data_IF_984371610546
#
_entry.id   IF_984371610546
#
_cell.length_a   1.000
_cell.length_b   1.000
_cell.length_c   1.000
_cell.angle_alpha   90.00
_cell.angle_beta   90.00
_cell.angle_gamma   90.00
#
_symmetry.space_group_name_H-M   'P 1'
#
loop_
_entity.id
_entity.type
_entity.pdbx_description
1 polymer ?
#
# COMPACT_ATOMS: atom_id res chain seq x y z
N UNK A 1 -6.27 13.68 -3.41
CA UNK A 1 -6.62 12.59 -2.41
C UNK A 1 -5.75 11.26 -2.37
N UNK A 2 -5.17 10.64 -1.13
CA UNK A 2 -4.66 9.22 -1.59
C UNK A 2 -5.31 8.22 -2.09
N UNK A 3 -6.51 8.00 -1.49
CA UNK A 3 -7.85 7.31 -2.09
C UNK A 3 -8.42 7.45 -3.69
N UNK A 4 -7.79 8.65 -4.02
CA UNK A 4 -7.99 9.49 -5.31
C UNK A 4 -6.84 8.42 -6.36
N UNK A 5 -5.93 8.60 -5.89
CA UNK A 5 -4.52 8.25 -6.46
C UNK A 5 -4.67 5.97 -6.86
N UNK A 6 -5.08 5.74 -5.87
CA UNK A 6 -4.99 4.47 -5.80
C UNK A 6 -6.01 3.71 -6.52
N UNK A 7 -7.23 4.13 -6.36
CA UNK A 7 -8.20 4.30 -7.68
C UNK A 7 -7.66 4.63 -8.95
N UNK A 8 -6.89 5.03 -9.12
CA UNK A 8 -6.46 5.58 -10.61
C UNK A 8 -5.73 4.66 -10.78
N UNK A 9 -4.55 4.21 -9.77
CA UNK A 9 -3.62 3.43 -10.33
C UNK A 9 -4.20 1.97 -10.85
N UNK A 10 -5.43 1.30 -10.13
CA UNK A 10 -6.34 0.08 -9.87
C UNK A 10 -6.94 0.42 -11.37
N UNK A 11 -7.37 1.58 -12.27
CA UNK A 11 -7.71 0.98 -13.58
C UNK A 11 -6.59 0.46 -14.51
N UNK A 12 -5.52 0.69 -14.13
CA UNK A 12 -4.37 0.27 -15.44
C UNK A 12 -3.76 -0.74 -15.24
N UNK A 13 -4.33 -1.68 -13.56
CA UNK A 13 -4.03 -3.49 -13.83
C UNK A 13 -4.90 -4.24 -14.57
N UNK A 14 -4.34 -4.86 -15.28
CA UNK A 14 -5.16 -6.10 -15.75
C UNK A 14 -5.25 -7.12 -14.74
N UNK A 15 -6.58 -7.79 -15.40
CA UNK A 15 -6.43 -9.04 -14.42
C UNK A 15 -5.51 -10.08 -14.19
N UNK A 16 -5.15 -10.79 -12.63
CA UNK A 16 -4.46 -10.96 -12.14
C UNK A 16 -2.61 -10.74 -12.25
N UNK A 17 -3.34 -8.92 -12.54
CA UNK A 17 -2.05 -7.84 -12.46
C UNK A 17 -2.03 -7.92 -10.51
N UNK A 18 -0.41 -7.00 -10.59
CA UNK A 18 -0.02 -6.48 -9.25
C UNK A 18 -0.13 -5.02 -9.17
N UNK A 19 -0.44 -4.18 -8.05
CA UNK A 19 -0.51 -2.76 -7.59
C UNK A 19 0.38 -3.04 -6.39
N UNK A 20 1.10 -2.18 -6.39
CA UNK A 20 2.09 -1.78 -5.26
C UNK A 20 1.43 -0.05 -4.96
N UNK A 21 0.87 0.11 -3.12
CA UNK A 21 0.49 1.16 -2.88
C UNK A 21 1.73 1.65 -1.82
N UNK A 22 2.24 2.96 -1.60
CA UNK A 22 3.19 3.26 -0.93
C UNK A 22 3.02 4.94 -0.23
N UNK A 23 3.53 4.77 1.03
CA UNK A 23 3.59 6.48 1.62
C UNK A 23 4.81 6.41 2.16
N UNK A 24 5.47 7.65 2.30
CA UNK A 24 6.66 7.82 3.40
C UNK A 24 6.15 8.63 4.48
N UNK A 25 4.80 7.77 5.10
CA UNK A 25 4.38 8.18 5.96
C UNK A 25 3.96 7.05 7.25
N UNK A 26 3.94 7.35 8.66
CA UNK A 26 3.10 6.07 9.15
C UNK A 26 1.95 6.19 9.61
N UNK A 27 1.05 7.17 9.41
CA UNK A 27 0.18 7.52 9.82
C UNK A 27 -1.30 6.62 9.15
N UNK A 28 -1.27 5.89 10.05
CA UNK A 28 -2.65 4.69 9.18
C UNK A 28 -4.22 5.36 8.59
N UNK A 29 -4.45 6.67 8.31
CA UNK A 29 -5.55 7.40 7.80
C UNK A 29 -4.73 7.75 6.74
N UNK A 30 -3.09 7.44 5.97
CA UNK A 30 -2.95 7.39 4.96
C UNK A 30 -2.69 5.85 4.26
N UNK A 31 -2.46 5.18 5.32
CA UNK A 31 -2.18 3.21 5.19
C UNK A 31 -3.06 2.61 5.08
N UNK A 32 -3.04 1.77 6.33
CA UNK A 32 -3.85 0.56 6.23
C UNK A 32 -5.85 1.03 5.96
N UNK A 33 -6.65 2.50 6.33
CA UNK A 33 -7.31 2.82 5.86
C UNK A 33 -7.75 2.99 4.88
N UNK A 34 -6.70 3.67 3.84
CA UNK A 34 -6.97 3.50 2.67
C UNK A 34 -6.85 2.64 1.38
N UNK A 35 -6.26 1.00 2.30
CA UNK A 35 -6.09 -0.05 1.96
C UNK A 35 -7.18 -0.88 1.95
N UNK A 36 -7.85 -0.65 3.30
CA UNK A 36 -9.11 -1.21 3.98
C UNK A 36 -10.43 -0.74 2.97
N UNK A 37 -10.69 0.98 3.26
CA UNK A 37 -11.68 1.45 2.41
C UNK A 37 -11.32 0.79 0.68
N UNK A 38 -10.20 1.12 -0.34
CA UNK A 38 -10.15 0.45 -1.42
C UNK A 38 -10.90 -1.14 -1.47
N UNK A 39 -10.51 -1.81 -0.90
CA UNK A 39 -11.08 -3.42 -0.95
C UNK A 39 -12.55 -3.67 -0.38
N UNK A 40 -12.92 -2.75 0.06
CA UNK A 40 -14.30 -3.12 1.08
C UNK A 40 -15.02 -2.43 -0.66
N UNK A 41 -14.57 -2.20 -1.47
CA UNK A 41 -15.31 -1.05 -2.83
C UNK A 41 -15.04 -1.75 -4.22
N UNK A 42 -14.11 -2.94 -3.67
CA UNK A 42 -12.90 -3.34 -4.91
C UNK A 42 -12.91 -5.07 -4.81
N UNK A 43 -14.01 -5.80 -4.91
CA UNK A 43 -14.24 -7.37 -4.42
C UNK A 43 -13.44 -8.28 -5.18
N UNK A 44 -13.00 -7.67 -6.58
CA UNK A 44 -11.87 -8.34 -7.47
C UNK A 44 -10.62 -8.03 -7.00
N UNK A 45 -10.19 -7.28 -5.91
CA UNK A 45 -8.66 -6.97 -5.21
C UNK A 45 -8.97 -7.89 -3.96
N UNK A 46 -7.46 -8.31 -3.85
CA UNK A 46 -7.20 -8.93 -2.60
C UNK A 46 -5.78 -8.14 -2.06
N UNK A 47 -5.66 -8.10 -0.90
CA UNK A 47 -4.46 -7.81 -0.22
C UNK A 47 -3.60 -9.11 -0.62
N UNK A 48 -2.22 -9.04 -0.66
CA UNK A 48 -1.36 -9.90 -0.60
C UNK A 48 -0.61 -9.87 0.56
N UNK A 49 0.16 -8.82 0.71
CA UNK A 49 0.76 -8.25 1.78
C UNK A 49 0.77 -6.57 1.63
N UNK A 50 1.14 -6.27 3.29
CA UNK A 50 1.66 -4.68 3.80
C UNK A 50 2.52 -4.98 4.46
N UNK A 51 3.04 -3.71 5.07
CA UNK A 51 4.18 -3.69 5.92
C UNK A 51 4.43 -1.92 6.47
N UNK A 52 4.75 -1.99 7.38
CA UNK A 52 4.42 -0.70 8.17
C UNK A 52 6.08 -0.42 8.51
N UNK A 53 7.00 -0.13 8.38
CA UNK A 53 8.41 0.25 8.46
C UNK A 53 7.91 1.35 9.35
N UNK A 54 8.80 1.38 10.66
CA UNK A 54 8.82 2.17 11.89
C UNK A 54 10.12 3.37 11.53
N UNK A 55 10.08 4.30 11.41
CA UNK A 55 11.34 5.18 12.21
C UNK A 55 12.40 4.43 13.05
N UNK A 56 13.61 4.83 12.30
CA UNK A 56 14.53 3.97 12.78
C UNK A 56 15.85 4.37 13.05
N UNK A 57 16.30 4.59 13.61
CA UNK A 57 17.86 5.27 14.32
C UNK A 57 18.67 4.54 15.18
N UNK A 58 20.48 4.11 14.48
CA UNK A 58 21.16 3.18 14.60
C UNK A 58 22.79 4.02 14.62
N UNK A 59 23.63 3.33 15.04
CA UNK A 59 25.20 3.86 14.84
C UNK A 59 25.35 3.40 13.23
N UNK A 60 24.80 2.72 12.64
CA UNK A 60 25.19 2.21 11.46
C UNK A 60 24.26 3.05 10.47
N UNK A 61 24.51 2.92 8.94
CA UNK A 61 23.72 3.55 8.13
C UNK A 61 22.27 2.45 7.49
N UNK A 62 22.89 1.67 7.82
CA UNK A 62 21.71 0.20 8.09
C UNK A 62 21.06 0.59 8.87
N UNK A 63 21.26 1.02 9.96
CA UNK A 63 20.12 0.84 11.41
C UNK A 63 19.09 2.20 10.91
N UNK A 64 19.23 3.19 9.46
CA UNK A 64 18.81 4.20 9.51
C UNK A 64 17.42 4.16 8.69
N UNK A 65 16.36 4.18 9.37
CA UNK A 65 14.58 4.30 8.46
C UNK A 65 14.25 5.75 8.50
N UNK A 66 13.49 6.03 7.72
CA UNK A 66 12.69 7.34 7.95
C UNK A 66 11.46 7.20 8.67
N UNK A 67 11.21 5.38 7.82
CA UNK A 67 9.55 4.93 8.13
C UNK A 67 8.39 4.88 6.95
N UNK A 68 7.73 4.40 6.71
CA UNK A 68 6.83 4.65 5.79
C UNK A 68 5.71 3.51 5.42
N UNK A 69 5.03 3.37 4.86
CA UNK A 69 4.26 2.04 4.24
C UNK A 69 4.09 1.69 2.87
N UNK A 70 4.06 0.06 2.62
CA UNK A 70 3.78 -0.02 1.63
C UNK A 70 3.16 -1.51 1.52
N UNK A 71 2.02 -1.81 0.50
CA UNK A 71 0.93 -2.61 0.14
C UNK A 71 1.00 -3.17 -0.73
N UNK A 72 1.07 -4.59 -1.52
CA UNK A 72 0.97 -5.27 -2.36
C UNK A 72 -0.86 -6.01 -2.55
N UNK A 73 -1.50 -5.35 -3.72
CA UNK A 73 -2.58 -5.94 -4.17
C UNK A 73 -2.78 -6.58 -5.16
N UNK A 74 -3.51 -7.25 -5.02
CA UNK A 74 -3.53 -8.62 -6.36
C UNK A 74 -5.00 -8.14 -7.32
N UNK A 75 -5.25 -7.82 -8.34
CA UNK A 75 -6.00 -7.87 -8.86
C UNK A 75 -6.58 -9.64 -9.58
N UNK A 76 -7.68 -9.63 -8.87
CA UNK A 76 -7.90 -11.48 -9.59
C UNK A 76 -8.04 -11.51 -11.17
N UNK A 77 -7.67 -12.78 -11.17
CA UNK A 77 -7.31 -13.49 -12.89
C UNK A 77 -9.14 -14.28 -12.52
N UNK A 78 -10.07 -13.35 -13.50
CA UNK A 78 -11.54 -13.78 -13.59
C UNK A 78 -11.21 -15.59 -14.16
#
# INVERSE_FOLDING_TARGET
TQRELIETAARHVRPGGRLVYSTCSIEPAENQQVVAWFLARHPHWLLDRDQTTLPAWGPRLADWRDGGYAARLIRRAD
#
